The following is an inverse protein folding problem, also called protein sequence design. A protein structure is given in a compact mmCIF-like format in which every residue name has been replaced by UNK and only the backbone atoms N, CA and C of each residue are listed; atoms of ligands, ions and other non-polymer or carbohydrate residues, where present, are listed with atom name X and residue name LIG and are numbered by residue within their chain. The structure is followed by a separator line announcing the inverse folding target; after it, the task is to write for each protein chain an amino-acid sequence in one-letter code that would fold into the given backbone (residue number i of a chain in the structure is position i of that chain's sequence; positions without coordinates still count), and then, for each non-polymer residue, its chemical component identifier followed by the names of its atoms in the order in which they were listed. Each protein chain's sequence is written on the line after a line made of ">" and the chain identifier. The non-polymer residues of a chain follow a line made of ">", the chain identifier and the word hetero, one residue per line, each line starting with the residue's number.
data_IF_964406922776
#
_entry.id   IF_964406922776
#
_cell.length_a   1.000
_cell.length_b   1.000
_cell.length_c   1.000
_cell.angle_alpha   90.00
_cell.angle_beta   90.00
_cell.angle_gamma   90.00
#
_symmetry.space_group_name_H-M   'P 1'
#
loop_
_entity.id
_entity.type
_entity.pdbx_description
1 polymer ?
#
# COMPACT_ATOMS: atom_id res chain seq x y z
N UNK A 1 10.40 3.98 -11.50
CA UNK A 1 10.51 4.33 -10.22
C UNK A 1 9.37 3.25 -9.75
N UNK A 2 9.63 2.40 -9.19
CA UNK A 2 8.80 1.22 -8.34
C UNK A 2 7.60 2.08 -7.22
N UNK A 3 6.75 1.58 -7.38
CA UNK A 3 5.83 2.42 -6.25
C UNK A 3 5.57 1.81 -5.14
N UNK A 4 5.43 2.41 -3.63
CA UNK A 4 5.46 1.61 -2.58
C UNK A 4 4.20 1.92 -1.32
N UNK A 5 3.80 0.83 -1.19
CA UNK A 5 2.66 0.78 -0.54
C UNK A 5 2.42 0.23 0.84
N UNK A 6 3.10 1.33 1.92
CA UNK A 6 3.21 0.46 3.73
C UNK A 6 1.83 0.44 4.22
N UNK A 7 1.49 -1.42 4.53
CA UNK A 7 -0.21 -1.01 5.06
C UNK A 7 0.14 -1.92 6.31
N UNK A 8 0.19 -1.37 7.48
CA UNK A 8 -0.11 -1.21 8.75
C UNK A 8 -1.35 -1.24 9.57
N UNK A 9 -1.50 -1.82 10.93
CA UNK A 9 -2.13 -1.22 12.31
C UNK A 9 -1.84 0.13 12.41
N UNK A 10 -2.89 0.77 12.76
CA UNK A 10 -3.00 2.50 13.68
C UNK A 10 -1.72 3.32 12.83
N UNK A 11 -0.79 3.60 13.61
CA UNK A 11 0.35 4.65 12.93
C UNK A 11 1.94 4.27 12.47
N UNK A 12 2.05 2.78 12.88
CA UNK A 12 3.03 2.42 12.57
C UNK A 12 3.47 2.60 11.41
N UNK A 13 3.18 2.29 10.05
CA UNK A 13 3.32 2.54 8.89
C UNK A 13 3.65 4.02 8.52
N UNK A 14 3.58 4.87 9.40
CA UNK A 14 3.33 6.73 9.02
C UNK A 14 4.74 6.81 10.00
N UNK A 15 4.82 6.29 10.92
CA UNK A 15 6.18 6.51 12.10
C UNK A 15 7.55 6.00 11.24
N UNK A 16 7.24 4.72 10.85
CA UNK A 16 8.32 3.93 9.37
C UNK A 16 8.93 5.32 7.86
N UNK A 17 7.58 5.55 7.90
CA UNK A 17 7.91 6.58 6.69
C UNK A 17 8.63 7.65 7.28
N UNK A 18 8.35 8.31 8.57
CA UNK A 18 8.75 9.15 8.84
C UNK A 18 10.67 8.99 9.44
N UNK A 19 10.54 8.08 9.68
CA UNK A 19 12.28 7.25 10.25
C UNK A 19 12.96 7.28 8.64
N UNK A 20 12.49 6.73 7.63
CA UNK A 20 12.75 6.62 6.72
C UNK A 20 13.72 7.78 6.07
N UNK A 21 12.40 8.80 5.87
CA UNK A 21 12.93 10.24 5.11
C UNK A 21 13.65 11.36 6.00
N UNK A 22 13.57 10.99 8.11
CA UNK A 22 15.03 11.57 8.18
C UNK A 22 16.19 11.20 7.90
N UNK A 23 16.08 9.57 7.42
CA UNK A 23 17.47 9.07 7.67
C UNK A 23 18.18 9.00 5.87
N UNK A 24 17.47 8.75 5.13
CA UNK A 24 17.70 9.13 3.43
C UNK A 24 17.10 10.27 2.67
N UNK A 25 16.40 11.35 3.14
CA UNK A 25 15.30 12.33 2.61
C UNK A 25 14.03 11.56 2.31
N UNK A 26 12.98 12.70 1.80
CA UNK A 26 12.43 12.69 1.07
C UNK A 26 11.98 11.67 0.52
N UNK A 27 10.68 10.84 0.11
CA UNK A 27 10.49 9.43 -0.17
C UNK A 27 9.59 10.41 -1.38
N UNK A 28 9.92 10.10 -2.57
CA UNK A 28 8.92 9.93 -3.80
C UNK A 28 7.76 8.63 -3.92
N UNK A 29 7.11 8.58 -4.44
CA UNK A 29 6.34 7.33 -5.26
C UNK A 29 6.03 6.21 -3.70
N UNK A 30 5.99 6.61 -2.47
CA UNK A 30 5.18 6.18 -1.32
C UNK A 30 4.16 6.70 -0.74
N UNK A 31 3.06 5.46 -0.41
CA UNK A 31 1.77 6.01 0.54
C UNK A 31 2.17 4.46 1.49
N UNK A 32 1.34 5.10 2.53
CA UNK A 32 0.95 4.79 4.01
C UNK A 32 -0.78 4.65 4.26
N UNK A 33 -0.72 3.16 4.48
CA UNK A 33 -2.37 3.10 4.86
C UNK A 33 -2.22 2.39 6.15
N UNK A 34 -2.84 3.15 7.35
CA UNK A 34 -3.20 2.45 8.27
C UNK A 34 -4.61 2.04 8.65
N UNK A 35 -4.45 0.73 9.33
CA UNK A 35 -5.80 0.19 9.54
C UNK A 35 -6.03 0.46 10.78
N UNK A 36 -7.46 1.18 11.29
CA UNK A 36 -7.47 1.75 12.32
C UNK A 36 -8.74 0.81 12.85
N UNK A 37 -9.11 0.38 14.37
CA UNK A 37 -10.15 -0.22 14.84
C UNK A 37 -11.60 0.26 14.61
N UNK A 38 -11.90 1.49 13.93
CA UNK A 38 -12.84 2.32 13.88
C UNK A 38 -13.45 2.43 12.10
N UNK A 39 -12.78 1.60 11.05
CA UNK A 39 -12.60 1.46 9.72
C UNK A 39 -14.30 0.53 9.78
N UNK A 40 -14.68 0.74 8.76
CA UNK A 40 -15.95 -0.29 8.08
C UNK A 40 -15.53 -1.08 7.63
N UNK A 41 -16.22 -2.58 7.65
CA UNK A 41 -15.60 -3.70 6.92
C UNK A 41 -14.67 -3.32 5.85
N UNK A 42 -14.99 -2.90 4.67
CA UNK A 42 -14.77 -2.56 3.35
C UNK A 42 -13.88 -1.32 3.00
N UNK A 43 -13.71 -0.10 4.32
CA UNK A 43 -13.23 1.11 4.18
C UNK A 43 -11.66 1.10 3.85
N UNK A 44 -11.35 -0.16 4.55
CA UNK A 44 -9.88 0.20 4.37
C UNK A 44 -9.48 -0.76 2.87
N UNK A 45 -10.09 -1.54 2.08
CA UNK A 45 -10.20 -2.40 0.51
C UNK A 45 -10.41 -1.09 -0.46
N UNK A 46 -11.31 -0.13 -0.09
CA UNK A 46 -11.62 1.41 -0.51
C UNK A 46 -10.11 1.50 -1.40
N UNK A 47 -9.67 2.35 0.29
CA UNK A 47 -8.34 3.26 0.45
C UNK A 47 -7.02 2.55 -0.58
N UNK A 48 -6.99 1.40 -0.22
CA UNK A 48 -5.93 0.16 -0.89
C UNK A 48 -6.37 0.03 -2.31
N UNK A 49 -7.22 0.30 -2.61
CA UNK A 49 -7.39 0.51 -4.39
C UNK A 49 -7.21 1.32 -4.90
N UNK A 50 -7.80 2.36 -4.15
CA UNK A 50 -7.56 4.11 -4.95
C UNK A 50 -6.03 4.54 -4.95
N UNK A 51 -5.63 4.14 -3.95
CA UNK A 51 -4.05 4.25 -3.54
C UNK A 51 -2.98 3.67 -4.41
N UNK A 52 -3.38 2.10 -4.86
CA UNK A 52 -2.94 1.38 -5.69
C UNK A 52 -3.06 1.73 -6.98
N UNK A 53 -4.01 2.30 -7.46
CA UNK A 53 -4.18 2.83 -8.97
C UNK A 53 -3.65 4.21 -9.03
N UNK A 54 -4.06 5.28 -7.75
CA UNK A 54 -2.84 6.65 -8.38
C UNK A 54 -1.75 6.35 -8.00
N UNK A 55 -0.96 5.37 -7.83
CA UNK A 55 0.09 5.18 -7.59
C UNK A 55 0.50 4.04 -8.55
N UNK A 56 -0.11 3.57 -9.71
CA UNK A 56 0.15 2.79 -10.96
C UNK A 56 1.07 2.95 -11.76
N UNK A 57 2.93 2.29 -11.76
CA UNK A 57 3.98 2.68 -12.52
C UNK A 57 3.73 1.46 -13.03
N UNK A 58 4.99 1.77 -13.99
CA UNK A 58 5.45 1.20 -15.31
C UNK A 58 6.56 0.14 -14.69
N UNK A 59 6.59 0.27 -13.58
CA UNK A 59 7.71 -0.40 -12.52
C UNK A 59 6.74 -1.35 -11.72
N UNK A 60 5.90 -1.13 -11.56
CA UNK A 60 4.75 -2.04 -10.69
C UNK A 60 4.43 -1.25 -9.63
N UNK A 61 4.15 -2.17 -8.23
CA UNK A 61 4.18 -1.57 -7.00
C UNK A 61 4.15 -2.56 -6.16
N UNK A 62 5.10 -2.17 -4.82
CA UNK A 62 5.59 -2.73 -4.14
C UNK A 62 4.54 -2.80 -2.56
N UNK A 63 3.89 -4.10 -1.88
CA UNK A 63 3.53 -3.61 -0.77
C UNK A 63 4.00 -3.84 -0.02
N UNK A 64 4.43 -3.49 1.76
CA UNK A 64 5.35 -3.58 2.81
C UNK A 64 4.05 -3.72 3.43
N UNK A 65 3.76 -4.71 4.26
CA UNK A 65 2.83 -4.96 5.87
C UNK A 65 3.72 -5.17 6.83
N UNK A 66 3.16 -4.95 7.92
CA UNK A 66 3.78 -4.67 9.48
C UNK A 66 3.37 -6.66 9.89
N UNK A 67 2.81 -7.30 9.53
CA UNK A 67 2.05 -8.79 10.27
C UNK A 67 1.45 -9.42 8.61
N UNK A 68 2.24 -10.36 8.72
CA UNK A 68 1.86 -11.33 7.63
C UNK A 68 0.01 -12.10 8.04
N UNK A 69 -0.61 -12.54 7.27
CA UNK A 69 -1.94 -12.98 7.89
C UNK A 69 -3.04 -11.67 8.38
N UNK A 70 -2.63 -10.55 8.60
CA UNK A 70 -3.49 -10.25 9.29
C UNK A 70 -4.49 -9.13 7.98
N UNK A 71 -5.52 -8.40 8.32
CA UNK A 71 -6.47 -7.70 7.35
C UNK A 71 -5.90 -7.05 6.47
N UNK A 72 -4.63 -5.63 6.87
CA UNK A 72 -4.08 -5.72 6.06
C UNK A 72 -3.18 -5.85 4.59
N UNK A 73 -2.64 -7.15 5.51
CA UNK A 73 -1.75 -8.29 4.36
C UNK A 73 -2.75 -9.05 3.38
N UNK A 74 -3.91 -9.47 3.91
CA UNK A 74 -4.77 -10.35 3.64
C UNK A 74 -5.67 -9.04 2.21
N UNK A 75 -5.84 -8.28 2.23
CA UNK A 75 -6.46 -7.53 1.90
C UNK A 75 -5.55 -6.76 0.40
N UNK A 76 -4.38 -6.73 0.47
CA UNK A 76 -3.12 -6.52 0.05
C UNK A 76 -2.89 -8.22 -1.60
N UNK A 77 -3.48 -8.98 -0.75
CA UNK A 77 -2.74 -10.17 -1.49
C UNK A 77 -4.06 -11.07 -2.35
N UNK A 78 -5.35 -10.27 -2.13
CA UNK A 78 -6.61 -10.35 -2.74
C UNK A 78 -6.49 -9.37 -4.04
N UNK A 79 -5.96 -8.33 -3.80
CA UNK A 79 -5.86 -7.33 -5.22
C UNK A 79 -5.27 -7.91 -6.25
N UNK A 80 -5.93 -7.98 -7.36
CA UNK A 80 -5.42 -8.61 -9.25
C UNK A 80 -5.33 -7.58 -9.84
N UNK A 81 -4.95 -6.74 -9.56
CA UNK A 81 -4.91 -5.54 -10.77
C UNK A 81 -5.85 -4.87 -11.57
N UNK A 82 -5.64 -4.45 -12.54
CA UNK A 82 -6.89 -4.19 -13.37
C UNK A 82 -6.51 -5.32 -14.26
N UNK A 83 -7.64 -5.29 -15.41
CA UNK A 83 -7.41 -6.29 -16.21
C UNK A 83 -6.80 -6.31 -17.06
N UNK A 84 -6.02 -5.00 -17.38
CA UNK A 84 -5.79 -4.03 -18.87
C UNK A 84 -3.99 -4.21 -18.60
N UNK A 85 -3.56 -5.11 -17.98
CA UNK A 85 -1.88 -5.95 -18.17
C UNK A 85 -2.24 -7.49 -18.63
N UNK A 86 -2.84 -7.38 -19.19
CA UNK A 86 -2.73 -9.04 -20.17
C UNK A 86 -3.52 -8.96 -21.30
N UNK A 87 -3.02 -7.76 -22.12
CA UNK A 87 -3.53 -7.80 -23.21
C UNK A 87 -1.84 -7.98 -23.96
N UNK A 88 -1.83 -9.01 -24.73
CA UNK A 88 -1.44 -10.38 -26.20
C UNK A 88 0.11 -9.30 -26.06
N UNK A 89 1.33 -10.15 -25.94
CA UNK A 89 2.05 -10.32 -26.74
C UNK A 89 2.08 -11.77 -27.47
#
# INVERSE_FOLDING_TARGET
>A
MMGIVVVTHGGLGRELLNCAENVVGAQADVRVLGLTGSEAPDGFEKRLRETLLELETQAGTLILSDMLGARPATSACVWRGTPNSISNS
#
